data_IF_498763650934
#
_entry.id   IF_498763650934
#
_cell.length_a   1.000
_cell.length_b   1.000
_cell.length_c   1.000
_cell.angle_alpha   90.00
_cell.angle_beta   90.00
_cell.angle_gamma   90.00
#
_symmetry.space_group_name_H-M   'P 1'
#
loop_
_entity.id
_entity.type
_entity.pdbx_description
1 polymer ?
#
# COMPACT_ATOMS: atom_id res chain seq x y z
N UNK A 1 20.23 44.64 20.26
CA UNK A 1 19.63 43.98 19.27
C UNK A 1 18.89 42.88 19.40
N UNK A 2 17.28 42.99 18.95
CA UNK A 2 16.57 41.69 19.65
C UNK A 2 17.37 40.49 18.86
N UNK A 3 17.00 39.49 19.47
CA UNK A 3 16.79 37.95 19.24
C UNK A 3 15.63 37.69 18.53
N UNK A 4 15.47 37.35 17.19
CA UNK A 4 14.02 37.02 16.83
C UNK A 4 14.10 35.54 17.57
N UNK A 5 12.55 35.78 17.64
CA UNK A 5 11.74 34.02 18.42
C UNK A 5 11.90 33.30 17.69
N UNK A 6 12.97 32.45 18.48
CA UNK A 6 12.59 31.03 17.68
C UNK A 6 11.55 30.29 17.26
N UNK A 7 11.11 29.67 16.22
CA UNK A 7 10.18 29.32 15.67
C UNK A 7 9.55 28.10 16.26
N UNK A 8 8.31 28.32 16.94
CA UNK A 8 7.31 27.85 17.64
C UNK A 8 6.53 26.70 16.52
N UNK A 9 6.61 25.38 16.85
CA UNK A 9 6.10 24.58 16.17
C UNK A 9 4.89 23.71 17.27
N UNK A 10 3.92 23.58 15.98
CA UNK A 10 2.56 23.48 16.60
C UNK A 10 1.96 21.87 15.54
N UNK A 11 2.02 20.94 16.21
CA UNK A 11 1.29 19.75 15.57
C UNK A 11 0.04 19.32 15.59
N UNK A 12 -0.57 19.22 14.04
CA UNK A 12 -2.16 18.67 14.18
C UNK A 12 -2.47 17.17 13.77
N UNK A 13 -3.09 16.66 14.54
CA UNK A 13 -2.72 15.16 13.94
C UNK A 13 -4.44 15.02 12.86
N UNK A 14 -4.21 13.99 12.16
CA UNK A 14 -5.23 13.70 11.04
C UNK A 14 -5.46 12.09 11.24
N UNK A 15 -6.28 11.70 11.83
CA UNK A 15 -6.41 10.39 11.82
C UNK A 15 -7.28 9.89 10.64
N UNK A 16 -6.70 8.59 9.92
CA UNK A 16 -7.59 8.43 8.35
C UNK A 16 -7.83 6.70 8.83
N UNK A 17 -9.25 6.59 8.35
CA UNK A 17 -9.38 4.83 9.21
C UNK A 17 -9.66 4.23 8.06
N UNK A 18 -9.31 2.70 7.86
CA UNK A 18 -9.54 1.88 6.73
C UNK A 18 -11.46 2.02 6.02
N UNK A 19 -12.38 2.26 7.16
CA UNK A 19 -13.94 2.21 7.08
C UNK A 19 -13.83 3.65 6.29
N UNK A 20 -13.29 4.84 6.24
CA UNK A 20 -13.36 5.85 5.75
C UNK A 20 -13.14 5.98 4.17
N UNK A 21 -11.66 5.74 4.19
CA UNK A 21 -11.15 5.50 2.84
C UNK A 21 -11.22 4.08 1.91
N UNK A 22 -11.44 2.96 2.58
CA UNK A 22 -12.19 2.16 1.92
C UNK A 22 -12.96 2.28 0.74
N UNK A 23 -14.06 2.60 0.40
CA UNK A 23 -15.62 2.52 -0.78
C UNK A 23 -14.37 3.64 -1.78
N UNK A 24 -13.88 4.81 -1.37
CA UNK A 24 -13.03 5.60 -1.87
C UNK A 24 -11.58 5.34 -3.23
N UNK A 25 -10.57 4.54 -2.45
CA UNK A 25 -9.62 3.92 -2.98
C UNK A 25 -9.62 3.42 -4.21
N UNK A 26 -10.81 2.48 -4.41
CA UNK A 26 -11.41 1.23 -5.95
C UNK A 26 -9.53 0.86 -6.09
N UNK A 27 -9.38 0.67 -7.30
CA UNK A 27 -8.05 0.12 -7.81
C UNK A 27 -6.83 1.37 -7.34
N UNK A 28 -7.03 2.58 -6.76
CA UNK A 28 -6.15 3.40 -6.72
C UNK A 28 -5.24 2.78 -5.45
N UNK A 29 -3.75 3.08 -5.90
CA UNK A 29 -2.84 2.38 -4.58
C UNK A 29 -2.50 3.53 -3.99
N UNK A 30 -3.25 4.77 -3.73
CA UNK A 30 -2.56 5.76 -2.99
C UNK A 30 -4.00 6.69 -2.55
N UNK A 31 -3.67 7.17 -1.30
CA UNK A 31 -4.15 8.90 -1.03
C UNK A 31 -4.05 9.64 -1.24
N UNK A 32 -4.76 10.94 -1.59
CA UNK A 32 -4.04 12.50 -1.36
C UNK A 32 -4.76 13.41 -0.89
N UNK A 33 -3.67 13.90 -0.05
CA UNK A 33 -3.80 14.46 1.65
C UNK A 33 -3.14 15.75 1.11
N UNK A 34 -4.11 16.97 1.46
CA UNK A 34 -4.04 18.13 1.18
C UNK A 34 -3.86 18.85 2.39
N UNK A 35 -2.82 19.43 2.66
CA UNK A 35 -3.10 20.70 3.91
C UNK A 35 -2.79 22.03 3.60
N UNK A 36 -3.83 23.12 3.93
CA UNK A 36 -4.20 24.48 3.78
C UNK A 36 -3.75 25.30 4.74
N UNK A 37 -3.03 26.33 5.13
CA UNK A 37 -3.20 27.30 6.48
C UNK A 37 -3.64 28.59 5.33
N UNK A 38 -4.32 29.72 6.30
CA UNK A 38 -4.39 30.73 5.86
C UNK A 38 -3.67 31.86 7.34
N UNK A 39 -3.22 32.75 6.31
CA UNK A 39 -2.63 33.93 7.13
C UNK A 39 -3.65 34.75 7.37
N UNK A 40 -4.31 35.09 8.78
CA UNK A 40 -5.68 36.25 8.41
C UNK A 40 -4.59 37.49 8.35
N UNK A 41 -3.87 38.05 9.12
CA UNK A 41 -3.02 38.82 8.50
C UNK A 41 -2.55 39.42 7.26
N UNK A 42 -2.69 38.58 6.82
CA UNK A 42 -1.74 38.95 5.55
C UNK A 42 -2.17 38.40 4.26
N UNK A 43 -3.51 37.80 4.25
CA UNK A 43 -4.51 37.43 3.45
C UNK A 43 -3.71 36.49 2.41
N UNK A 44 -2.95 35.50 2.94
CA UNK A 44 -1.66 34.61 2.33
C UNK A 44 -2.33 33.24 2.65
N UNK A 45 -2.50 32.40 1.58
CA UNK A 45 -2.74 30.71 1.80
C UNK A 45 -1.66 30.02 1.35
N UNK A 46 -1.15 29.11 1.81
CA UNK A 46 0.00 28.51 1.64
C UNK A 46 -0.80 26.64 2.37
N UNK A 47 -0.43 26.23 0.62
CA UNK A 47 -1.17 24.31 0.54
C UNK A 47 -0.30 23.62 0.18
N UNK A 48 0.02 22.55 0.67
CA UNK A 48 0.84 21.51 0.45
C UNK A 48 0.08 20.00 0.03
N UNK A 49 0.50 19.09 -0.91
CA UNK A 49 -0.27 18.12 -0.77
C UNK A 49 0.81 16.75 -0.49
N UNK A 50 0.35 15.83 -0.09
CA UNK A 50 1.12 14.02 0.01
C UNK A 50 0.36 12.99 -0.38
N UNK A 51 0.95 12.77 -1.18
CA UNK A 51 0.95 11.09 -1.84
C UNK A 51 1.20 10.10 -1.30
N UNK A 52 0.42 9.84 -0.69
CA UNK A 52 0.32 8.29 0.37
C UNK A 52 -0.32 7.03 -0.19
N UNK A 53 1.06 5.81 -0.60
CA UNK A 53 0.98 5.04 -1.16
C UNK A 53 0.36 4.16 -0.30
N UNK A 54 -0.65 3.24 -0.56
CA UNK A 54 -1.27 2.03 -0.17
C UNK A 54 -0.35 0.96 0.05
N UNK A 55 0.00 0.11 0.53
CA UNK A 55 1.18 -0.79 0.79
C UNK A 55 0.45 -2.13 0.36
N UNK A 56 0.86 -2.36 -1.19
CA UNK A 56 0.39 -3.68 -1.91
C UNK A 56 1.11 -5.01 -0.97
N UNK A 57 0.18 -5.96 -1.00
CA UNK A 57 1.14 -7.19 0.24
C UNK A 57 2.12 -7.81 -0.67
N UNK A 58 2.77 -8.30 -0.20
CA UNK A 58 3.96 -8.76 -1.03
C UNK A 58 3.56 -10.93 -0.97
N UNK A 59 3.53 -11.29 -1.83
CA UNK A 59 3.70 -12.55 -2.38
C UNK A 59 4.80 -13.09 -2.27
N UNK A 60 5.25 -14.28 -1.29
CA UNK A 60 6.34 -14.93 -1.16
C UNK A 60 6.25 -16.57 -1.85
N UNK A 61 7.37 -16.56 -2.64
CA UNK A 61 7.13 -17.56 -3.36
C UNK A 61 8.52 -19.11 -3.22
N UNK A 62 8.87 -20.10 -2.55
CA UNK A 62 9.45 -20.79 -2.26
C UNK A 62 9.46 -22.35 -3.02
N UNK A 63 10.70 -22.66 -3.02
CA UNK A 63 10.72 -23.65 -3.90
C UNK A 63 11.13 -25.00 -2.59
N UNK A 64 10.18 -25.81 -2.51
CA UNK A 64 10.43 -26.69 -1.38
C UNK A 64 11.17 -28.09 -1.60
N UNK A 65 12.10 -27.95 -2.53
CA UNK A 65 13.01 -28.67 -3.17
C UNK A 65 13.73 -28.39 -4.59
N UNK A 66 14.93 -29.00 -5.09
CA UNK A 66 15.86 -28.41 -5.82
C UNK A 66 14.87 -28.70 -7.53
N UNK A 67 14.96 -27.88 -8.12
CA UNK A 67 14.28 -27.26 -9.61
C UNK A 67 15.20 -27.92 -10.54
N UNK A 68 15.10 -29.35 -11.49
CA UNK A 68 15.69 -30.08 -11.98
C UNK A 68 14.07 -30.18 -13.23
N UNK A 69 15.14 -30.24 -14.47
CA UNK A 69 14.19 -30.25 -16.07
C UNK A 69 13.30 -31.52 -16.10
N UNK A 70 12.09 -31.59 -16.63
CA UNK A 70 11.23 -32.63 -16.42
C UNK A 70 10.66 -33.45 -15.00
N UNK A 71 11.28 -32.84 -13.78
CA UNK A 71 10.82 -32.99 -12.34
C UNK A 71 9.87 -32.43 -11.95
N UNK A 72 8.79 -32.75 -11.09
CA UNK A 72 7.84 -31.66 -10.41
C UNK A 72 8.48 -31.36 -9.40
N UNK A 73 8.53 -29.80 -9.15
CA UNK A 73 9.08 -29.64 -8.13
C UNK A 73 7.64 -29.04 -7.07
N UNK A 74 7.25 -29.31 -6.02
CA UNK A 74 6.75 -28.13 -5.12
C UNK A 74 6.78 -27.15 -4.96
N UNK A 75 6.32 -25.88 -5.38
CA UNK A 75 5.75 -24.38 -4.69
C UNK A 75 5.15 -24.27 -3.40
N UNK A 76 5.45 -23.68 -2.27
CA UNK A 76 4.94 -23.21 -1.55
C UNK A 76 4.18 -21.35 -2.01
N UNK A 77 3.48 -21.12 -1.51
CA UNK A 77 2.77 -19.81 -2.15
C UNK A 77 2.28 -19.29 -0.65
N UNK A 78 2.96 -18.28 -0.45
CA UNK A 78 2.28 -17.71 1.15
C UNK A 78 2.37 -16.04 0.87
N UNK A 79 1.14 -15.85 1.09
CA UNK A 79 0.22 -14.48 1.06
C UNK A 79 -0.06 -14.20 2.81
N UNK A 80 0.26 -12.98 2.45
CA UNK A 80 -0.40 -12.15 4.34
C UNK A 80 -1.65 -11.35 3.93
N UNK A 81 -2.62 -11.35 4.52
CA UNK A 81 -4.22 -10.42 4.40
C UNK A 81 -3.28 -9.09 5.25
N UNK A 82 -3.16 -7.74 4.53
CA UNK A 82 -3.04 -6.69 5.68
C UNK A 82 -4.18 -5.90 5.91
N UNK A 83 -5.68 -6.34 5.34
CA UNK A 83 -6.88 -5.64 5.74
C UNK A 83 -7.13 -6.62 7.13
N UNK A 84 -7.82 -5.47 7.69
CA UNK A 84 -8.79 -5.99 9.10
C UNK A 84 -10.14 -6.86 8.83
N UNK A 85 -10.41 -7.50 7.18
CA UNK A 85 -11.30 -8.17 7.07
C UNK A 85 -10.68 -9.40 6.12
N UNK A 86 -11.45 -10.71 6.29
CA UNK A 86 -11.33 -11.63 5.36
C UNK A 86 -11.71 -11.09 3.86
N UNK A 87 -10.75 -11.59 2.78
CA UNK A 87 -10.67 -11.23 1.42
C UNK A 87 -11.73 -12.72 1.52
N UNK A 88 -12.73 -12.50 0.25
CA UNK A 88 -13.33 -13.43 -0.89
C UNK A 88 -13.34 -13.82 -2.08
N UNK A 89 -13.41 -14.60 -2.60
CA UNK A 89 -13.01 -14.64 -3.74
C UNK A 89 -11.50 -14.55 -4.60
N UNK A 90 -10.50 -14.99 -3.04
CA UNK A 90 -9.09 -14.65 -4.27
C UNK A 90 -8.80 -16.15 -5.36
N UNK A 91 -8.16 -15.48 -6.39
CA UNK A 91 -7.32 -15.94 -7.11
C UNK A 91 -5.79 -16.31 -7.46
N UNK A 92 -5.24 -17.01 -7.29
CA UNK A 92 -3.70 -17.32 -8.07
C UNK A 92 -3.52 -17.82 -9.32
N UNK A 93 -2.87 -16.67 -9.55
CA UNK A 93 -2.11 -17.29 -11.28
C UNK A 93 -0.76 -17.21 -10.97
N UNK A 94 -0.19 -18.25 -11.28
CA UNK A 94 1.30 -18.66 -11.14
C UNK A 94 1.44 -19.10 -12.91
N UNK A 95 2.85 -18.42 -13.60
CA UNK A 95 3.16 -18.70 -14.88
C UNK A 95 4.42 -18.45 -14.50
N UNK A 96 5.31 -19.00 -15.39
CA UNK A 96 6.66 -18.99 -15.76
C UNK A 96 7.14 -19.51 -16.77
N UNK A 97 7.97 -18.97 -17.76
CA UNK A 97 8.38 -19.62 -19.07
C UNK A 97 9.50 -20.58 -18.46
N UNK A 98 8.98 -21.47 -19.30
CA UNK A 98 9.76 -23.10 -19.17
C UNK A 98 9.67 -23.60 -18.04
N UNK A 99 8.90 -23.59 -17.19
CA UNK A 99 8.52 -23.83 -16.06
C UNK A 99 7.13 -24.15 -15.77
N UNK A 100 6.02 -23.77 -15.94
CA UNK A 100 4.71 -23.80 -16.30
C UNK A 100 3.94 -23.05 -17.49
N UNK A 101 3.02 -23.96 -18.23
CA UNK A 101 1.54 -22.98 -18.95
C UNK A 101 0.92 -22.66 -18.02
N UNK A 102 0.31 -21.04 -17.87
CA UNK A 102 -0.90 -20.97 -17.22
C UNK A 102 -1.84 -21.79 -16.76
N UNK A 103 -2.05 -22.57 -15.38
CA UNK A 103 -3.04 -23.15 -14.84
C UNK A 103 -3.68 -22.23 -14.10
N UNK A 104 -4.77 -22.10 -14.44
CA UNK A 104 -5.73 -21.21 -12.92
C UNK A 104 -6.22 -22.53 -11.62
N UNK A 105 -5.55 -21.86 -10.25
CA UNK A 105 -5.67 -22.54 -9.54
C UNK A 105 -7.28 -21.46 -8.64
N UNK A 106 -8.09 -22.10 -7.97
CA UNK A 106 -8.92 -21.48 -7.14
C UNK A 106 -8.30 -22.04 -5.58
N UNK A 107 -8.28 -20.69 -4.77
CA UNK A 107 -8.11 -20.72 -3.65
C UNK A 107 -9.57 -21.39 -2.58
#
# INVERSE_FOLDING_TARGET
>A
RAVPPAPAEDTVTMTVTYSEYQPHVGDQDALKLTAAGAVQETGQVLAKELLVRLHTPELTLTLLGPAMVGQEVPVQVVFQNPLPKALSGASLRMEGAGIACPKPAAL
#
